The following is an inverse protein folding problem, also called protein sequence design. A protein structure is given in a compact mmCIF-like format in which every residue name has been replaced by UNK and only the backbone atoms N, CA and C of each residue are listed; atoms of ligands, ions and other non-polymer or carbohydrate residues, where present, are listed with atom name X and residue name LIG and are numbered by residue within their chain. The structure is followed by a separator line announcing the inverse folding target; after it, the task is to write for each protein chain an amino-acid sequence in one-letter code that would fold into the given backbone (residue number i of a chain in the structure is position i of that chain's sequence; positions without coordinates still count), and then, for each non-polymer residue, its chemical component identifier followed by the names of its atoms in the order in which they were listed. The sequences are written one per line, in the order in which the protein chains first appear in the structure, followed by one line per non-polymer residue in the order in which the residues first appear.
data_IF_378744275699
#
_entry.id   IF_378744275699
#
_cell.length_a   1.000
_cell.length_b   1.000
_cell.length_c   1.000
_cell.angle_alpha   90.00
_cell.angle_beta   90.00
_cell.angle_gamma   90.00
#
_symmetry.space_group_name_H-M   'P 1'
#
loop_
_entity.id
_entity.type
_entity.pdbx_description
1 polymer ?
#
# COMPACT_ATOMS: atom_id res chain seq x y z
N UNK A 1 -26.05 -6.31 -1.74
CA UNK A 1 -24.95 -5.78 -0.52
C UNK A 1 -23.89 -6.68 -0.99
N UNK A 2 -23.18 -5.87 -1.01
CA UNK A 2 -21.52 -6.16 -1.80
C UNK A 2 -20.61 -7.25 -0.82
N UNK A 3 -19.92 -7.77 -0.90
CA UNK A 3 -19.38 -8.64 -0.12
C UNK A 3 -17.79 -7.67 0.21
N UNK A 4 -17.57 -8.36 0.91
CA UNK A 4 -15.96 -7.65 1.53
C UNK A 4 -15.15 -7.94 0.10
N UNK A 5 -14.76 -8.88 -0.36
CA UNK A 5 -14.02 -9.19 -2.12
C UNK A 5 -14.81 -8.14 -2.92
N UNK A 6 -15.64 -7.95 -3.23
CA UNK A 6 -16.38 -6.38 -4.07
C UNK A 6 -15.73 -5.58 -4.37
N UNK A 7 -16.11 -4.83 -2.52
CA UNK A 7 -15.56 -3.66 -2.03
C UNK A 7 -13.78 -3.49 -2.21
N UNK A 8 -13.01 -3.95 -2.10
CA UNK A 8 -11.89 -4.37 -2.33
C UNK A 8 -11.46 -4.35 -3.51
N UNK A 9 -12.30 -4.93 -4.87
CA UNK A 9 -11.93 -4.74 -6.38
C UNK A 9 -12.23 -3.26 -6.72
N UNK A 10 -13.41 -3.05 -6.47
CA UNK A 10 -14.03 -1.14 -6.55
C UNK A 10 -12.30 -0.01 -6.13
N UNK A 11 -12.28 -0.53 -5.15
CA UNK A 11 -11.23 0.30 -3.73
C UNK A 11 -9.68 0.36 -4.82
N UNK A 12 -9.53 -1.02 -5.32
CA UNK A 12 -8.42 -1.45 -6.01
C UNK A 12 -8.51 -0.59 -7.55
N UNK A 13 -9.51 -1.12 -8.66
CA UNK A 13 -9.61 -0.43 -9.60
C UNK A 13 -9.82 1.25 -9.55
N UNK A 14 -10.51 2.10 -8.52
CA UNK A 14 -10.36 3.82 -8.39
C UNK A 14 -8.89 3.82 -8.23
N UNK A 15 -8.48 3.25 -6.92
CA UNK A 15 -6.66 3.68 -6.41
C UNK A 15 -5.71 3.14 -8.02
N UNK A 16 -5.97 2.02 -9.07
CA UNK A 16 -5.00 1.96 -9.91
C UNK A 16 -5.04 3.03 -11.26
N UNK A 17 -6.29 3.25 -11.28
CA UNK A 17 -6.93 4.50 -11.99
C UNK A 17 -6.38 6.07 -11.80
N UNK A 18 -6.14 6.08 -10.85
CA UNK A 18 -5.92 7.34 -9.96
C UNK A 18 -4.25 7.27 -10.39
N UNK A 19 -3.64 6.30 -9.80
CA UNK A 19 -2.09 5.93 -10.29
C UNK A 19 -1.83 6.58 -11.84
N UNK A 20 -2.40 5.28 -12.72
CA UNK A 20 -2.38 5.53 -14.26
C UNK A 20 -2.60 6.75 -15.09
N UNK A 21 -3.51 7.50 -14.23
CA UNK A 21 -4.04 8.80 -15.20
C UNK A 21 -3.33 10.12 -14.72
N UNK A 22 -2.28 9.43 -13.26
CA UNK A 22 -1.46 11.41 -12.39
C UNK A 22 -0.67 11.53 -13.13
N UNK A 23 0.12 10.68 -13.64
CA UNK A 23 2.00 10.14 -14.07
C UNK A 23 2.57 10.50 -13.03
N UNK A 24 2.11 10.44 -12.01
CA UNK A 24 3.20 10.15 -10.62
C UNK A 24 4.05 9.24 -10.27
N UNK A 25 5.09 9.37 -9.70
CA UNK A 25 5.71 8.46 -9.50
C UNK A 25 5.11 7.75 -8.38
N UNK A 26 3.97 6.57 -7.83
CA UNK A 26 3.56 6.08 -7.29
C UNK A 26 4.14 4.66 -6.67
N UNK A 27 4.04 4.85 -4.79
CA UNK A 27 4.73 4.16 -4.23
C UNK A 27 4.15 2.98 -4.53
N UNK A 28 5.73 2.03 -4.91
CA UNK A 28 5.49 0.62 -5.59
C UNK A 28 5.55 -0.85 -3.85
N UNK A 29 4.59 -1.48 -3.99
CA UNK A 29 4.84 -2.37 -2.96
C UNK A 29 6.48 -2.53 -2.52
N UNK A 30 6.89 -2.93 -1.54
CA UNK A 30 8.33 -3.25 -1.31
C UNK A 30 8.16 -4.63 -1.53
N UNK A 31 9.23 -5.23 -2.34
CA UNK A 31 9.78 -6.50 -2.21
C UNK A 31 10.73 -6.94 -1.39
N UNK A 32 11.05 -6.28 -0.82
CA UNK A 32 12.37 -6.57 0.69
C UNK A 32 11.64 -6.05 1.96
N UNK A 33 11.97 -6.94 2.63
CA UNK A 33 11.54 -6.33 3.97
C UNK A 33 12.49 -4.83 4.46
N UNK A 34 11.78 -4.13 5.82
CA UNK A 34 12.23 -2.98 6.38
C UNK A 34 13.66 -2.77 6.38
N UNK A 35 14.21 -3.82 7.13
CA UNK A 35 15.30 -4.04 7.75
C UNK A 35 16.44 -4.61 6.48
N UNK A 36 16.22 -4.61 5.33
CA UNK A 36 16.67 -4.58 4.13
C UNK A 36 16.46 -3.64 2.72
N UNK A 37 16.23 -2.49 3.75
CA UNK A 37 15.82 -1.09 2.39
C UNK A 37 14.47 -1.23 1.92
N UNK A 38 13.78 -2.16 2.06
CA UNK A 38 11.89 -1.97 1.77
C UNK A 38 11.54 -0.74 2.17
N UNK A 39 11.27 -0.05 1.19
CA UNK A 39 10.15 1.48 1.57
C UNK A 39 11.08 2.48 1.57
N UNK A 40 12.78 2.45 1.49
CA UNK A 40 13.37 3.78 1.52
C UNK A 40 13.10 4.63 -0.08
N UNK A 41 12.60 4.75 -0.41
CA UNK A 41 11.85 5.97 -1.96
C UNK A 41 10.94 6.28 -1.01
N UNK A 42 9.82 5.43 0.01
CA UNK A 42 8.56 5.96 0.51
C UNK A 42 9.11 6.68 1.57
N UNK A 43 10.25 5.95 2.40
CA UNK A 43 10.94 7.06 3.80
C UNK A 43 11.87 7.76 3.51
N UNK A 44 12.16 8.35 2.43
CA UNK A 44 12.97 9.55 2.08
C UNK A 44 11.88 10.89 2.07
N UNK A 45 10.64 10.59 1.66
CA UNK A 45 9.49 11.19 1.34
C UNK A 45 8.86 12.04 2.53
N UNK A 46 8.44 13.87 2.98
CA UNK A 46 7.88 14.09 4.06
C UNK A 46 6.88 12.99 4.66
N UNK A 47 6.87 12.70 5.91
CA UNK A 47 5.71 11.80 6.55
C UNK A 47 5.96 10.19 5.99
N UNK A 48 6.95 10.21 5.13
CA UNK A 48 6.97 8.82 4.52
C UNK A 48 6.98 7.56 5.43
N UNK A 49 7.93 7.56 6.47
CA UNK A 49 8.26 6.53 7.69
C UNK A 49 6.70 6.42 8.19
N UNK A 50 5.78 7.42 8.55
CA UNK A 50 4.34 6.95 9.25
C UNK A 50 3.66 6.17 8.17
N UNK A 51 3.61 6.33 7.14
CA UNK A 51 2.90 6.01 5.68
C UNK A 51 3.51 4.48 5.88
N UNK A 52 4.55 4.11 6.00
CA UNK A 52 5.06 3.01 5.85
C UNK A 52 4.74 1.69 6.89
N UNK A 53 4.91 2.58 8.19
CA UNK A 53 4.00 1.37 9.41
C UNK A 53 2.83 1.81 9.16
N UNK A 54 1.85 3.11 8.73
CA UNK A 54 0.69 2.46 8.87
C UNK A 54 0.10 1.22 7.43
N UNK A 55 0.68 1.91 6.74
CA UNK A 55 0.23 0.27 5.72
C UNK A 55 0.79 -0.99 6.32
N UNK A 56 2.00 -1.21 7.31
CA UNK A 56 1.93 -2.66 7.71
C UNK A 56 1.19 -3.21 8.36
N UNK A 57 0.72 -1.98 9.46
CA UNK A 57 -0.42 -2.20 10.46
C UNK A 57 -1.58 -2.40 9.82
N UNK A 58 -2.01 -2.03 8.56
CA UNK A 58 -3.09 -2.24 7.68
C UNK A 58 -3.13 -3.86 7.11
N UNK A 59 -1.45 -4.32 6.48
CA UNK A 59 -1.36 -4.85 5.77
C UNK A 59 -0.93 -6.33 6.39
N UNK A 60 -0.92 -6.45 8.27
CA UNK A 60 -0.47 -7.90 8.88
C UNK A 60 -1.53 -7.89 9.77
N UNK A 61 -2.20 -6.60 10.44
CA UNK A 61 -3.50 -6.86 11.39
C UNK A 61 -4.62 -7.50 10.47
N UNK A 62 -4.81 -8.17 9.42
CA UNK A 62 -6.15 -8.57 8.49
C UNK A 62 -5.82 -9.83 8.22
N UNK A 63 -4.66 -10.58 8.34
CA UNK A 63 -4.31 -11.50 7.73
C UNK A 63 -4.60 -12.45 8.41
N UNK A 64 -5.28 -13.70 9.20
CA UNK A 64 -5.43 -14.46 10.45
C UNK A 64 -4.38 -15.41 9.39
N UNK A 65 -3.87 -15.95 10.21
CA UNK A 65 -2.39 -16.86 10.06
C UNK A 65 -3.30 -18.41 10.15
N UNK A 66 -3.50 -18.80 8.83
CA UNK A 66 -3.81 -20.17 8.69
C UNK A 66 -3.54 -21.53 8.82
#
# INVERSE_FOLDING_TARGET
MRTAGERMRDEHSAWLTAAMMSGRPYPRIPTKGVSRGGYDPLRARPGGADRAAAWWRGALDRVDDA
#
